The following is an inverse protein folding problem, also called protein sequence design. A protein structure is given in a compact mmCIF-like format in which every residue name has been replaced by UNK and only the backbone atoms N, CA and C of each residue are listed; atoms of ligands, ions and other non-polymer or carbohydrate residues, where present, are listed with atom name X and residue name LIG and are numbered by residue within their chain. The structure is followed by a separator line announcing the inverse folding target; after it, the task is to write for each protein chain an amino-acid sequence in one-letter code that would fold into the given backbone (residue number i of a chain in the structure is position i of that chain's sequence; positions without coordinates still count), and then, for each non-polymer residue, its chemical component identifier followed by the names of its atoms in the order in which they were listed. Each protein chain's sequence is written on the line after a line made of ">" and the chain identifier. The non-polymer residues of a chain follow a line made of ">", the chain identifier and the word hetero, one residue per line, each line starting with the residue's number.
data_IF_736857483577
#
_entry.id   IF_736857483577
#
_cell.length_a   1.000
_cell.length_b   1.000
_cell.length_c   1.000
_cell.angle_alpha   90.00
_cell.angle_beta   90.00
_cell.angle_gamma   90.00
#
_symmetry.space_group_name_H-M   'P 1'
#
loop_
_entity.id
_entity.type
_entity.pdbx_description
1 polymer ?
#
# COMPACT_ATOMS: atom_id res chain seq x y z
N UNK A 1 6.33 1.40 24.07
CA UNK A 1 5.44 2.13 22.67
C UNK A 1 5.23 0.68 21.83
N UNK A 2 3.73 0.18 21.97
CA UNK A 2 3.47 -1.02 21.42
C UNK A 2 3.34 -1.33 20.17
N UNK A 3 4.47 -1.40 19.60
CA UNK A 3 4.32 -0.89 17.50
C UNK A 3 4.00 -2.64 17.14
N UNK A 4 3.29 -3.10 17.69
CA UNK A 4 2.89 -4.42 17.07
C UNK A 4 2.06 -5.07 15.74
N UNK A 5 1.72 -3.63 15.37
CA UNK A 5 1.27 -4.05 13.90
C UNK A 5 1.19 -2.97 12.92
N UNK A 6 1.16 -3.59 12.29
CA UNK A 6 1.58 -2.40 10.88
C UNK A 6 0.44 -2.41 9.47
N UNK A 7 0.04 -1.46 9.06
CA UNK A 7 -0.70 -1.51 8.06
C UNK A 7 0.17 -0.86 6.43
N UNK A 8 0.13 -1.64 5.83
CA UNK A 8 0.48 -1.09 4.23
C UNK A 8 -0.71 -0.99 3.46
N UNK A 9 -0.28 0.47 2.75
CA UNK A 9 -1.19 0.70 1.32
C UNK A 9 -0.28 2.03 0.47
N UNK A 10 -0.87 1.69 -0.62
CA UNK A 10 -0.51 2.47 -2.09
C UNK A 10 -1.32 3.69 -2.29
N UNK A 11 -0.93 4.74 -3.13
CA UNK A 11 -2.15 5.66 -3.29
C UNK A 11 -1.03 6.73 -4.52
N UNK A 12 -1.61 6.30 -6.19
CA UNK A 12 -1.15 7.02 -6.95
C UNK A 12 -1.29 8.62 -6.73
N UNK A 13 -0.32 9.21 -6.76
CA UNK A 13 0.04 10.85 -7.13
C UNK A 13 0.11 10.87 -8.62
N UNK A 14 -0.40 12.04 -9.07
CA UNK A 14 -0.38 12.34 -9.96
C UNK A 14 1.40 12.83 -10.77
N UNK A 15 1.96 12.85 -11.77
CA UNK A 15 2.78 13.49 -12.62
C UNK A 15 2.17 14.23 -13.27
N UNK A 16 3.43 15.54 -14.09
CA UNK A 16 3.14 16.16 -15.03
C UNK A 16 2.94 15.84 -15.95
N UNK A 17 2.08 15.50 -17.22
CA UNK A 17 1.96 14.57 -18.20
C UNK A 17 2.14 15.32 -19.20
N UNK A 18 2.74 16.89 -19.35
CA UNK A 18 2.77 17.78 -20.26
C UNK A 18 4.48 17.63 -20.55
N UNK A 19 4.53 17.69 -22.28
CA UNK A 19 5.41 17.76 -22.56
C UNK A 19 6.57 19.53 -22.99
N UNK A 20 5.42 20.24 -22.70
CA UNK A 20 5.61 21.55 -22.31
C UNK A 20 6.80 22.18 -21.95
N UNK A 21 7.87 21.37 -21.21
CA UNK A 21 8.71 21.69 -20.50
C UNK A 21 10.27 22.42 -21.38
N UNK A 22 11.38 22.47 -20.82
CA UNK A 22 12.44 22.76 -22.01
C UNK A 22 13.06 21.71 -22.73
N UNK A 23 12.99 20.37 -21.85
CA UNK A 23 13.69 19.66 -22.16
C UNK A 23 12.52 18.66 -23.08
N UNK A 24 11.21 18.84 -23.42
CA UNK A 24 10.50 18.38 -24.44
C UNK A 24 9.79 17.10 -23.91
N UNK A 25 10.62 16.58 -22.73
CA UNK A 25 10.35 15.24 -21.85
C UNK A 25 8.80 14.62 -21.08
N UNK A 26 9.10 13.84 -21.05
CA UNK A 26 8.31 14.03 -19.35
C UNK A 26 8.92 13.70 -18.22
N UNK A 27 8.65 13.52 -17.32
CA UNK A 27 9.15 12.49 -16.12
C UNK A 27 9.64 11.37 -16.05
N UNK A 28 11.35 10.70 -16.23
CA UNK A 28 11.44 9.47 -16.33
C UNK A 28 11.64 8.58 -15.21
N UNK A 29 10.61 9.15 -14.09
CA UNK A 29 11.02 8.99 -12.82
C UNK A 29 9.47 8.72 -12.40
N UNK A 30 8.32 8.96 -13.02
CA UNK A 30 6.81 8.69 -13.20
C UNK A 30 6.49 7.57 -14.18
N UNK A 31 5.03 6.91 -14.14
CA UNK A 31 5.11 6.08 -15.31
C UNK A 31 3.78 5.62 -15.27
N UNK A 32 2.94 4.95 -16.38
CA UNK A 32 1.82 4.82 -17.00
C UNK A 32 0.89 3.75 -16.00
N UNK A 33 0.03 3.94 -14.80
CA UNK A 33 -0.82 2.64 -14.60
C UNK A 33 -1.77 2.57 -14.95
N UNK A 34 -2.70 1.68 -15.09
CA UNK A 34 -4.14 1.38 -15.32
C UNK A 34 -4.91 1.39 -14.31
N UNK A 35 -5.56 2.04 -13.71
CA UNK A 35 -6.79 1.75 -12.90
C UNK A 35 -8.07 1.40 -13.23
N UNK A 36 -8.92 0.63 -13.15
CA UNK A 36 -10.05 0.65 -13.76
C UNK A 36 -10.02 0.72 -15.47
N UNK A 37 -10.85 1.73 -15.75
CA UNK A 37 -10.70 1.62 -17.33
C UNK A 37 -10.03 3.15 -17.75
N UNK A 38 -9.30 3.75 -17.12
CA UNK A 38 -8.64 4.96 -16.90
C UNK A 38 -6.99 5.04 -16.45
N UNK A 39 -6.22 5.17 -17.83
CA UNK A 39 -4.95 5.50 -17.63
C UNK A 39 -4.14 6.58 -16.66
N UNK A 40 -3.01 6.37 -15.57
CA UNK A 40 -2.63 7.18 -14.97
C UNK A 40 -1.25 8.15 -15.07
N UNK A 41 -0.71 8.86 -15.74
CA UNK A 41 0.90 9.03 -15.67
C UNK A 41 1.14 9.33 -14.11
N UNK A 42 1.68 8.69 -13.23
CA UNK A 42 2.07 8.84 -11.90
C UNK A 42 2.83 8.31 -11.08
N UNK A 43 3.61 8.94 -9.72
CA UNK A 43 4.19 7.76 -8.58
C UNK A 43 3.07 7.50 -7.99
N UNK A 44 3.71 6.08 -7.06
CA UNK A 44 2.99 6.00 -6.01
C UNK A 44 4.05 6.33 -4.69
N UNK A 45 3.13 6.43 -3.81
CA UNK A 45 3.07 6.57 -2.63
C UNK A 45 3.00 5.43 -1.86
N UNK A 46 3.73 4.63 -0.77
CA UNK A 46 3.50 3.62 -0.45
C UNK A 46 4.05 3.94 1.47
N UNK A 47 3.15 3.72 1.77
CA UNK A 47 2.73 3.81 3.73
C UNK A 47 2.97 2.59 4.25
N UNK A 48 3.84 2.82 5.40
CA UNK A 48 3.72 1.95 6.70
C UNK A 48 3.07 2.37 7.61
N UNK A 49 1.70 2.47 8.03
CA UNK A 49 0.88 2.89 9.17
C UNK A 49 1.05 2.58 10.52
N UNK A 50 1.01 2.74 11.55
CA UNK A 50 0.99 1.92 13.02
C UNK A 50 -0.77 1.56 13.00
N UNK A 51 -0.87 0.16 13.08
CA UNK A 51 -2.56 -0.18 13.60
C UNK A 51 -3.40 0.23 14.56
N UNK A 52 -2.49 0.96 16.03
CA UNK A 52 -3.27 1.48 17.05
C UNK A 52 -3.28 2.72 17.18
N UNK A 53 -2.16 3.37 16.67
CA UNK A 53 -2.06 5.16 16.46
C UNK A 53 -2.58 5.56 15.18
N UNK A 54 -2.47 4.77 14.23
CA UNK A 54 -3.06 5.47 13.01
C UNK A 54 -2.05 6.33 12.24
N UNK A 55 -0.61 6.39 12.92
CA UNK A 55 0.52 7.24 12.88
C UNK A 55 1.43 6.70 11.78
N UNK A 56 1.72 7.37 10.81
CA UNK A 56 2.60 7.06 9.11
C UNK A 56 3.92 6.65 10.23
N UNK A 57 4.56 5.55 9.76
CA UNK A 57 6.00 4.92 10.47
C UNK A 57 6.76 5.14 9.15
N UNK A 58 6.49 4.78 7.88
CA UNK A 58 7.48 4.65 7.07
C UNK A 58 6.93 5.29 5.37
N UNK A 59 7.85 5.49 4.65
CA UNK A 59 7.14 6.29 3.44
C UNK A 59 7.83 5.83 2.40
N UNK A 60 7.46 5.31 1.86
CA UNK A 60 8.10 4.93 0.02
C UNK A 60 7.83 5.27 -1.02
N UNK A 61 8.38 5.77 -2.08
CA UNK A 61 7.99 6.12 -3.18
C UNK A 61 8.22 5.74 -4.69
N UNK A 62 7.33 5.37 -5.15
CA UNK A 62 8.20 4.60 -6.89
C UNK A 62 7.42 5.03 -7.56
N UNK A 63 8.02 4.91 -9.10
CA UNK A 63 6.93 4.57 -10.11
C UNK A 63 5.77 4.00 -10.16
N UNK A 64 4.60 4.23 -10.73
CA UNK A 64 3.41 4.00 -10.69
C UNK A 64 3.06 2.27 -10.98
N UNK A 65 3.92 2.06 -12.18
CA UNK A 65 3.76 0.86 -12.75
C UNK A 65 4.83 -0.34 -11.28
N UNK A 66 5.54 0.14 -10.44
CA UNK A 66 5.98 -0.59 -9.66
C UNK A 66 5.05 -1.60 -8.84
N UNK A 67 5.09 -2.61 -8.22
CA UNK A 67 3.91 -3.74 -7.65
C UNK A 67 3.93 -3.64 -6.12
N UNK A 68 2.92 -3.14 -5.52
CA UNK A 68 2.79 -2.84 -4.07
C UNK A 68 3.29 -4.03 -2.89
N UNK A 69 3.38 -5.20 -4.06
CA UNK A 69 3.83 -6.25 -2.78
C UNK A 69 5.19 -6.19 -2.93
N UNK A 70 6.05 -5.39 -3.79
CA UNK A 70 7.59 -5.54 -3.51
C UNK A 70 8.00 -4.47 -2.72
N UNK A 71 7.10 -3.98 -1.91
CA UNK A 71 7.45 -2.37 -1.67
C UNK A 71 7.84 -2.92 0.08
N UNK A 72 6.71 -4.23 0.80
CA UNK A 72 6.89 -4.67 1.63
C UNK A 72 7.87 -4.61 2.76
N UNK A 73 9.02 -4.99 1.66
CA UNK A 73 10.34 -5.48 2.98
C UNK A 73 10.66 -3.96 3.69
N UNK A 74 10.54 -3.19 2.27
CA UNK A 74 11.07 -1.47 2.40
C UNK A 74 9.98 -0.95 3.51
N UNK A 75 9.12 -1.23 3.68
CA UNK A 75 8.13 -0.73 4.61
C UNK A 75 7.95 -0.92 5.90
N UNK A 76 8.48 -2.09 6.26
CA UNK A 76 8.86 -2.59 7.63
C UNK A 76 10.29 -2.51 8.23
N UNK A 77 10.25 -2.60 9.54
CA UNK A 77 11.03 -1.93 10.24
C UNK A 77 11.39 -3.40 10.95
N UNK A 78 10.99 -4.54 11.10
CA UNK A 78 11.42 -5.59 12.01
C UNK A 78 10.95 -5.64 13.20
N UNK A 79 10.00 -5.19 13.50
CA UNK A 79 9.42 -4.76 14.80
C UNK A 79 7.69 -5.53 15.25
N UNK A 80 7.67 -5.37 13.54
CA UNK A 80 5.63 -5.98 13.44
C UNK A 80 5.66 -7.52 14.17
N UNK A 81 5.12 -7.50 15.01
CA UNK A 81 4.20 -9.12 14.89
C UNK A 81 3.17 -9.83 14.13
N UNK A 82 2.82 -8.21 12.85
CA UNK A 82 1.50 -8.41 12.37
C UNK A 82 1.79 -7.31 11.22
N UNK A 83 1.28 -7.68 10.15
CA UNK A 83 1.12 -6.97 8.83
C UNK A 83 0.17 -6.77 8.37
N UNK A 84 -0.91 -6.11 7.88
CA UNK A 84 -1.99 -5.71 6.97
C UNK A 84 -2.06 -5.36 6.19
N UNK A 85 -2.68 -5.76 4.60
CA UNK A 85 -2.61 -4.87 3.45
C UNK A 85 -4.00 -5.29 2.85
N UNK A 86 -4.06 -4.66 1.86
CA UNK A 86 -4.94 -5.20 0.74
C UNK A 86 -4.81 -6.68 0.48
N UNK A 87 -5.61 -6.47 -1.43
CA UNK A 87 -5.56 -7.86 -1.83
C UNK A 87 -4.49 -7.60 -2.88
N UNK A 88 -3.80 -6.34 -2.86
CA UNK A 88 -2.72 -6.08 -3.84
C UNK A 88 -1.29 -6.59 -3.36
N UNK A 89 -1.29 -7.02 -1.83
CA UNK A 89 -0.50 -7.35 -1.30
C UNK A 89 -0.24 -9.25 -0.98
N UNK A 90 -1.49 -9.87 -1.62
CA UNK A 90 -1.20 -11.01 -1.85
C UNK A 90 0.07 -11.90 -1.93
N UNK A 91 0.63 -13.38 -0.95
CA UNK A 91 1.98 -14.15 -1.42
C UNK A 91 3.17 -12.69 -1.27
N UNK A 92 2.84 -11.59 -0.44
CA UNK A 92 3.92 -11.23 -0.25
C UNK A 92 4.88 -12.01 1.13
N UNK A 93 4.44 -12.67 1.88
CA UNK A 93 4.79 -13.68 2.50
C UNK A 93 6.05 -14.48 1.47
N UNK A 94 5.37 -14.89 0.81
CA UNK A 94 6.30 -15.76 0.07
C UNK A 94 7.46 -15.20 -0.89
N UNK A 95 8.02 -14.17 -1.03
CA UNK A 95 8.73 -13.35 -1.46
C UNK A 95 10.39 -13.75 -0.64
N UNK A 96 11.21 -13.83 -1.54
CA UNK A 96 12.65 -13.67 -1.05
C UNK A 96 12.93 -12.78 -0.34
N UNK A 97 12.54 -11.48 -0.32
CA UNK A 97 12.83 -10.43 0.33
C UNK A 97 12.11 -10.41 1.57
N UNK A 98 10.81 -11.45 2.00
CA UNK A 98 9.77 -10.93 3.08
C UNK A 98 10.58 -11.41 4.22
N UNK A 99 10.37 -10.24 4.96
CA UNK A 99 10.45 -10.16 6.68
C UNK A 99 9.46 -11.24 7.29
N UNK A 100 9.46 -12.53 7.41
CA UNK A 100 9.07 -13.70 8.15
C UNK A 100 8.85 -13.64 9.72
N UNK A 101 10.19 -12.86 10.38
CA UNK A 101 10.48 -13.14 11.67
C UNK A 101 10.67 -11.71 12.17
N UNK A 102 10.49 -10.59 13.36
CA UNK A 102 10.68 -9.86 13.54
C UNK A 102 12.79 -9.69 14.59
N UNK A 103 12.63 -8.98 14.94
CA UNK A 103 14.33 -8.83 15.58
C UNK A 103 14.30 -9.63 17.21
N UNK A 104 12.94 -10.17 17.87
CA UNK A 104 12.59 -10.45 18.90
C UNK A 104 12.45 -12.39 18.40
N UNK A 105 12.58 -12.51 17.10
CA UNK A 105 12.69 -13.72 16.79
C UNK A 105 11.20 -14.75 16.97
N UNK A 106 10.35 -13.57 16.85
CA UNK A 106 9.01 -13.87 16.69
C UNK A 106 8.48 -13.79 15.12
N UNK A 107 7.42 -15.21 14.94
CA UNK A 107 7.27 -15.06 13.43
C UNK A 107 6.05 -13.78 13.06
N UNK A 108 6.07 -13.20 11.88
CA UNK A 108 4.95 -11.92 11.38
C UNK A 108 3.92 -12.76 11.19
N UNK A 109 2.79 -12.10 11.44
CA UNK A 109 1.52 -13.00 10.58
C UNK A 109 1.17 -11.83 9.50
N UNK A 110 1.08 -12.60 8.47
CA UNK A 110 0.27 -11.59 7.06
C UNK A 110 -1.14 -11.35 7.13
N UNK A 111 -1.50 -10.70 7.63
CA UNK A 111 -3.08 -10.70 7.48
C UNK A 111 -3.65 -9.57 6.23
N UNK A 112 -3.44 -10.73 5.52
CA UNK A 112 -3.97 -9.80 3.96
C UNK A 112 -5.61 -10.24 3.64
N UNK A 113 -5.92 -9.28 3.00
CA UNK A 113 -7.44 -9.21 2.72
C UNK A 113 -7.86 -10.34 1.23
N UNK A 114 -8.52 -11.23 1.12
CA UNK A 114 -8.77 -12.01 0.30
C UNK A 114 -9.29 -11.36 -0.95
N UNK A 115 -9.65 -10.91 -1.69
CA UNK A 115 -10.34 -11.35 -2.97
C UNK A 115 -11.57 -11.81 -2.99
N UNK A 116 -12.91 -11.11 -3.22
CA UNK A 116 -14.16 -11.03 -2.91
C UNK A 116 -14.85 -12.14 -3.67
N UNK A 117 -13.98 -12.33 -4.94
CA UNK A 117 -14.30 -13.49 -5.99
C UNK A 117 -13.83 -14.54 -5.49
N UNK A 118 -12.67 -14.73 -4.84
CA UNK A 118 -12.00 -15.86 -4.32
C UNK A 118 -12.69 -16.50 -3.06
N UNK A 119 -13.52 -15.51 -2.42
CA UNK A 119 -14.57 -15.96 -1.57
C UNK A 119 -15.70 -16.86 -1.79
N UNK A 120 -16.42 -16.52 -2.56
CA UNK A 120 -17.12 -17.21 -3.68
C UNK A 120 -17.20 -18.02 -3.78
N UNK A 121 -15.71 -18.32 -4.26
CA UNK A 121 -15.42 -19.75 -4.94
C UNK A 121 -15.03 -20.66 -3.98
N UNK A 122 -14.69 -19.93 -2.82
CA UNK A 122 -14.54 -21.40 -1.29
C UNK A 122 -15.04 -21.75 -0.67
N UNK A 123 -16.36 -20.47 -0.41
CA UNK A 123 -17.20 -20.48 0.75
C UNK A 123 -18.71 -20.57 0.09
N UNK A 124 -19.78 -21.12 1.00
CA UNK A 124 -21.17 -21.28 0.37
C UNK A 124 -21.90 -21.03 1.96
N UNK A 125 -22.88 -20.53 1.54
CA UNK A 125 -24.20 -20.40 2.88
C UNK A 125 -23.07 -19.67 4.11
N UNK A 126 -23.20 -20.18 4.92
CA UNK A 126 -23.46 -20.00 6.33
C UNK A 126 -21.49 -19.72 6.95
N UNK A 127 -20.78 -20.23 6.11
CA UNK A 127 -19.14 -20.00 5.85
C UNK A 127 -18.90 -19.32 5.27
N UNK A 128 -19.17 -18.58 4.15
CA UNK A 128 -19.53 -17.28 3.33
C UNK A 128 -19.70 -16.58 4.51
N UNK A 129 -20.78 -16.32 4.71
CA UNK A 129 -20.85 -15.13 5.81
C UNK A 129 -20.15 -14.83 6.71
N UNK A 130 -19.65 -15.95 7.61
CA UNK A 130 -18.29 -15.90 8.39
C UNK A 130 -16.79 -15.48 7.66
N UNK A 131 -16.56 -15.63 6.70
CA UNK A 131 -15.54 -15.12 5.96
C UNK A 131 -15.46 -13.92 5.53
N UNK A 132 -16.54 -13.62 5.27
CA UNK A 132 -17.41 -11.95 4.81
C UNK A 132 -16.99 -10.85 6.08
N UNK A 133 -17.70 -11.66 7.12
CA UNK A 133 -17.28 -10.72 8.61
C UNK A 133 -16.19 -10.69 8.89
N UNK A 134 -15.40 -12.00 8.37
CA UNK A 134 -13.56 -11.76 8.83
C UNK A 134 -13.33 -10.67 8.24
N UNK A 135 -13.46 -10.77 6.85
CA UNK A 135 -12.68 -9.85 5.46
C UNK A 135 -13.02 -8.30 6.16
N UNK A 136 -14.38 -8.15 6.53
CA UNK A 136 -14.48 -6.68 6.88
C UNK A 136 -13.72 -6.83 8.34
N UNK A 137 -13.53 -7.24 9.28
CA UNK A 137 -12.86 -6.78 10.45
C UNK A 137 -11.00 -6.40 9.28
N UNK A 138 -10.75 -7.25 9.26
CA UNK A 138 -9.53 -6.71 8.06
C UNK A 138 -9.65 -5.15 7.73
N UNK A 139 -10.51 -5.05 7.19
CA UNK A 139 -10.84 -3.71 6.16
C UNK A 139 -11.44 -2.69 7.07
N UNK A 140 -11.76 -3.19 8.32
CA UNK A 140 -11.70 -2.02 9.30
C UNK A 140 -10.93 -1.63 9.63
N UNK A 141 -9.68 -2.19 10.14
CA UNK A 141 -8.78 -1.85 10.50
C UNK A 141 -7.68 -1.71 9.59
N UNK A 142 -7.93 -1.90 8.14
CA UNK A 142 -6.90 -0.85 7.59
C UNK A 142 -7.20 1.11 6.29
N UNK A 143 -8.89 0.59 7.21
CA UNK A 143 -9.57 2.04 6.90
C UNK A 143 -8.64 3.40 7.76
N UNK A 144 -7.59 2.86 8.36
CA UNK A 144 -6.49 4.14 9.19
C UNK A 144 -5.19 4.26 7.92
N UNK A 145 -4.86 3.48 7.21
CA UNK A 145 -3.83 4.05 5.85
C UNK A 145 -5.18 5.18 5.03
N UNK A 146 -6.20 4.49 5.02
CA UNK A 146 -6.87 5.49 3.86
C UNK A 146 -7.22 7.04 4.59
N UNK A 147 -7.52 6.81 5.79
CA UNK A 147 -7.56 8.32 6.31
C UNK A 147 -6.15 9.10 5.87
N UNK A 148 -5.08 8.36 6.44
CA UNK A 148 -3.82 9.04 5.80
C UNK A 148 -3.72 9.20 4.88
N UNK A 149 -4.41 9.15 3.63
CA UNK A 149 -4.34 9.29 1.99
C UNK A 149 -5.26 10.77 2.40
N UNK A 150 -6.68 10.30 2.82
CA UNK A 150 -7.89 11.41 3.13
C UNK A 150 -7.06 12.64 3.31
N UNK A 151 -6.17 12.62 4.40
CA UNK A 151 -5.66 13.88 5.11
C UNK A 151 -4.80 14.40 3.94
N UNK A 152 -4.06 14.15 3.30
CA UNK A 152 -2.82 14.25 2.35
C UNK A 152 -3.43 14.69 0.85
N UNK A 153 -4.28 13.47 0.62
CA UNK A 153 -4.94 14.25 -0.86
C UNK A 153 -5.97 15.33 -0.76
N UNK A 154 -6.71 15.16 0.57
CA UNK A 154 -7.85 16.57 0.83
C UNK A 154 -7.42 17.72 1.72
N UNK A 155 -6.43 17.74 2.53
CA UNK A 155 -6.82 18.62 3.45
C UNK A 155 -5.00 19.52 3.01
N UNK A 156 -4.36 18.36 2.43
CA UNK A 156 -2.81 19.10 2.01
C UNK A 156 -2.90 19.49 0.27
N UNK A 157 -4.29 18.78 -0.31
CA UNK A 157 -4.32 18.91 -1.30
C UNK A 157 -3.31 18.18 -3.02
N UNK A 158 -2.48 17.57 -2.11
CA UNK A 158 -1.44 16.92 -2.84
C UNK A 158 -1.79 15.65 -3.07
N UNK A 159 -2.52 15.87 -4.32
CA UNK A 159 -2.90 15.02 -5.67
C UNK A 159 -1.88 14.70 -6.93
N UNK A 160 -1.08 16.08 -6.94
CA UNK A 160 -0.22 15.59 -8.36
C UNK A 160 1.10 17.04 -7.70
N UNK A 161 1.96 16.26 -8.10
CA UNK A 161 3.75 16.65 -8.43
C UNK A 161 3.45 17.67 -8.68
N UNK A 162 4.00 19.15 -7.95
CA UNK A 162 4.83 20.32 -9.06
C UNK A 162 6.00 20.05 -9.75
N UNK A 163 7.64 18.78 -8.75
CA UNK A 163 8.42 18.88 -9.21
C UNK A 163 8.39 17.39 -10.01
N UNK A 164 9.56 17.66 -10.93
CA UNK A 164 10.13 15.96 -11.97
C UNK A 164 11.53 15.45 -10.49
N UNK A 165 11.44 14.74 -11.11
CA UNK A 165 12.34 13.28 -10.39
C UNK A 165 12.07 13.01 -9.07
N UNK A 166 12.02 11.88 -8.74
CA UNK A 166 12.10 11.54 -7.47
C UNK A 166 13.49 11.50 -6.71
N UNK A 167 13.89 12.95 -5.93
CA UNK A 167 15.07 13.11 -5.12
C UNK A 167 15.36 12.02 -4.21
N UNK A 168 16.64 11.01 -4.70
CA UNK A 168 16.98 10.13 -3.00
C UNK A 168 16.88 11.46 -2.10
N UNK A 169 16.92 10.73 -0.76
CA UNK A 169 17.32 11.63 0.22
C UNK A 169 17.96 10.92 0.71
#
# INVERSE_FOLDING_TARGET
>A
MLMKGTIVDSTLIAAPSSTKNEKKERDSDAHQVKKGNQWYFSYKGHIAVDRDTGLVRKIETTAANVHDVTQVAGLMDGTEEELYGDSGYLGAEKREEAILTNGHGKEIQYIICARPSSLKKRYAGAEYEKAVAAEHAKASIRCKAEHVFAVVKGMFRFRKTRLTQIMEI
#
